data_IF_084069288598
#
_entry.id   IF_084069288598
#
_cell.length_a   1.000
_cell.length_b   1.000
_cell.length_c   1.000
_cell.angle_alpha   90.00
_cell.angle_beta   90.00
_cell.angle_gamma   90.00
#
_symmetry.space_group_name_H-M   'P 1'
#
loop_
_entity.id
_entity.type
_entity.pdbx_description
1 polymer ?
#
# COMPACT_ATOMS: atom_id res chain seq x y z
N UNK A 1 -15.29 2.66 29.64
CA UNK A 1 -15.39 1.60 28.27
C UNK A 1 -13.96 1.82 27.71
N UNK A 2 -12.71 0.83 28.56
CA UNK A 2 -11.47 0.78 28.31
C UNK A 2 -11.31 0.83 26.66
N UNK A 3 -10.58 1.34 26.07
CA UNK A 3 -10.21 1.37 24.61
C UNK A 3 -8.83 0.93 24.95
N UNK A 4 -9.31 -0.96 24.43
CA UNK A 4 -7.68 -2.04 24.47
C UNK A 4 -6.77 -1.11 23.80
N UNK A 5 -5.81 -0.78 24.20
CA UNK A 5 -4.35 -0.70 23.56
C UNK A 5 -4.06 -1.30 21.98
N UNK A 6 -4.51 -1.10 20.80
CA UNK A 6 -3.90 -2.24 20.27
C UNK A 6 -2.25 -1.71 19.61
N UNK A 7 -1.70 -2.87 19.24
CA UNK A 7 -0.10 -2.57 19.31
C UNK A 7 -0.25 -1.75 18.03
N UNK A 8 0.25 -0.79 17.82
CA UNK A 8 0.59 0.06 16.18
C UNK A 8 1.66 -0.85 16.50
N UNK A 9 1.77 -1.37 14.63
CA UNK A 9 3.57 -2.17 14.33
C UNK A 9 3.68 -0.60 13.08
N UNK A 10 5.09 -0.18 13.39
CA UNK A 10 5.71 0.35 12.05
C UNK A 10 6.76 -0.47 11.63
N UNK A 11 7.08 -0.33 10.24
CA UNK A 11 7.90 -1.18 9.34
C UNK A 11 9.08 -1.23 9.92
N UNK A 12 9.43 0.09 10.98
CA UNK A 12 11.07 0.29 11.89
C UNK A 12 10.76 -1.16 13.09
N UNK A 13 9.49 -1.83 13.22
CA UNK A 13 9.77 -2.71 14.51
C UNK A 13 10.10 -4.05 13.83
N UNK A 14 9.93 -4.40 12.31
CA UNK A 14 10.14 -5.10 11.46
C UNK A 14 11.36 -5.64 11.57
N UNK A 15 12.11 -4.20 11.16
CA UNK A 15 13.17 -4.25 10.72
C UNK A 15 14.29 -4.34 12.25
N UNK A 16 14.88 -5.37 12.44
CA UNK A 16 16.47 -5.31 13.13
C UNK A 16 17.18 -4.44 12.49
N UNK A 17 17.26 -3.33 13.26
CA UNK A 17 18.26 -2.17 12.97
C UNK A 17 19.53 -2.55 12.79
N UNK A 18 20.19 -3.90 13.06
CA UNK A 18 21.22 -4.36 12.66
C UNK A 18 21.32 -5.18 11.15
N UNK A 19 20.07 -5.17 10.68
CA UNK A 19 20.18 -6.26 9.34
C UNK A 19 20.07 -5.51 8.52
N UNK A 20 21.79 -5.39 7.85
CA UNK A 20 22.60 -4.61 6.36
C UNK A 20 21.68 -5.77 5.68
N UNK A 21 20.86 -6.02 5.74
CA UNK A 21 20.09 -7.09 4.40
C UNK A 21 18.67 -6.49 4.10
N UNK A 22 18.21 -5.67 4.75
CA UNK A 22 17.02 -4.87 4.42
C UNK A 22 16.91 -4.11 3.50
N UNK A 23 15.92 -3.98 2.70
CA UNK A 23 15.32 -2.75 1.55
C UNK A 23 14.89 -1.85 1.85
N UNK A 24 15.35 -0.54 1.88
CA UNK A 24 14.75 0.32 2.57
C UNK A 24 13.17 0.46 2.56
N UNK A 25 12.13 0.50 3.29
CA UNK A 25 10.85 0.62 3.12
C UNK A 25 9.76 -0.97 2.41
N UNK A 26 10.95 -1.48 2.61
CA UNK A 26 10.59 -3.18 1.69
C UNK A 26 11.11 -4.36 2.44
N UNK A 27 10.37 -5.35 3.05
CA UNK A 27 10.64 -6.36 4.08
C UNK A 27 9.58 -7.75 3.48
N UNK A 28 10.66 -8.41 3.24
CA UNK A 28 10.25 -9.83 3.00
C UNK A 28 9.95 -10.69 4.33
N UNK A 29 9.00 -11.68 4.55
CA UNK A 29 8.85 -12.22 6.13
C UNK A 29 9.75 -13.20 5.72
N UNK A 30 10.65 -13.61 6.95
CA UNK A 30 11.65 -14.70 7.31
C UNK A 30 10.50 -15.75 7.80
N UNK A 31 11.11 -16.88 8.04
CA UNK A 31 10.47 -18.43 8.37
C UNK A 31 9.41 -17.71 9.65
N UNK A 32 10.14 -17.19 10.78
CA UNK A 32 9.71 -17.14 11.66
C UNK A 32 8.81 -15.67 12.06
N UNK A 33 8.54 -15.03 11.28
CA UNK A 33 7.54 -13.46 11.10
C UNK A 33 6.44 -14.11 11.38
N UNK A 34 5.56 -15.30 10.82
CA UNK A 34 5.00 -15.58 11.41
C UNK A 34 4.13 -16.44 12.88
N UNK A 35 5.09 -16.90 13.33
CA UNK A 35 5.44 -16.59 15.44
C UNK A 35 5.93 -15.82 16.03
N UNK A 36 6.73 -14.56 15.34
CA UNK A 36 6.57 -13.17 16.17
C UNK A 36 5.44 -12.80 15.95
N UNK A 37 4.26 -12.66 14.85
CA UNK A 37 3.46 -11.72 14.47
C UNK A 37 2.25 -12.51 15.55
N UNK A 38 2.28 -13.93 15.34
CA UNK A 38 1.27 -14.69 16.02
C UNK A 38 1.90 -15.16 17.73
N UNK A 39 2.73 -15.11 17.94
CA UNK A 39 2.96 -15.65 19.38
C UNK A 39 3.58 -14.63 20.26
N UNK A 40 2.32 -13.80 20.19
CA UNK A 40 1.94 -12.13 21.40
C UNK A 40 0.69 -11.73 20.97
N UNK A 41 0.29 -11.17 19.51
CA UNK A 41 -0.38 -9.87 19.56
C UNK A 41 -1.21 -10.88 18.84
N UNK A 42 -2.55 -10.51 19.49
CA UNK A 42 -4.09 -10.75 19.03
C UNK A 42 -4.53 -9.65 18.32
N UNK A 43 -4.50 -8.44 18.27
CA UNK A 43 -4.49 -7.44 16.84
C UNK A 43 -3.60 -6.53 16.99
N UNK A 44 -3.55 -5.97 15.76
CA UNK A 44 -2.66 -5.32 15.71
C UNK A 44 -3.01 -4.11 14.94
N UNK A 45 -2.44 -3.11 14.06
CA UNK A 45 -2.23 -2.20 13.06
C UNK A 45 -1.09 -1.94 12.17
N UNK A 46 -0.79 -1.92 11.17
CA UNK A 46 0.38 -1.80 10.47
C UNK A 46 0.38 -0.82 9.39
N UNK A 47 2.00 0.08 9.24
CA UNK A 47 1.79 1.55 8.88
C UNK A 47 2.30 0.69 7.41
N UNK A 48 2.07 0.15 6.73
CA UNK A 48 2.26 -0.46 5.30
C UNK A 48 1.35 -1.21 4.64
N UNK A 49 1.43 -1.54 3.39
CA UNK A 49 0.67 -2.59 2.73
C UNK A 49 1.37 -3.91 3.38
N UNK A 50 0.48 -5.02 3.41
CA UNK A 50 1.09 -6.11 4.05
C UNK A 50 0.31 -7.16 3.08
N UNK A 51 1.27 -8.30 1.95
CA UNK A 51 0.97 -9.08 1.03
C UNK A 51 1.41 -9.98 1.24
N UNK A 52 0.06 -11.13 1.50
CA UNK A 52 0.67 -12.34 2.20
C UNK A 52 -0.15 -13.22 0.99
N UNK A 53 0.44 -14.59 1.19
CA UNK A 53 -0.02 -15.71 0.58
C UNK A 53 -0.01 -17.16 1.21
N UNK A 54 -1.08 -17.75 1.62
CA UNK A 54 -0.63 -18.53 2.86
C UNK A 54 -0.69 -20.26 1.84
N UNK A 55 0.13 -20.79 2.72
CA UNK A 55 0.82 -22.08 1.37
C UNK A 55 0.22 -23.40 2.31
N UNK A 56 -0.21 -23.22 3.57
CA UNK A 56 -0.87 -24.31 4.12
C UNK A 56 -1.51 -23.89 5.89
N UNK A 57 -1.86 -25.03 6.41
CA UNK A 57 -2.66 -24.25 7.65
C UNK A 57 -3.86 -23.61 7.51
N UNK A 58 -4.65 -23.37 8.22
CA UNK A 58 -5.73 -22.59 8.62
C UNK A 58 -5.57 -21.34 10.27
N UNK A 59 -6.35 -20.03 9.21
CA UNK A 59 -6.06 -19.27 10.08
C UNK A 59 -7.24 -18.10 10.32
N UNK A 60 -8.40 -17.93 11.21
CA UNK A 60 -9.25 -16.87 11.30
C UNK A 60 -8.68 -15.85 11.86
N UNK A 61 -9.14 -14.79 11.38
CA UNK A 61 -9.07 -13.40 11.42
C UNK A 61 -9.97 -12.32 11.21
N UNK A 62 -10.30 -11.43 12.08
CA UNK A 62 -10.83 -10.11 11.47
C UNK A 62 -10.02 -8.85 10.85
N UNK A 63 -10.32 -8.54 10.09
CA UNK A 63 -9.89 -7.16 9.24
C UNK A 63 -11.17 -6.44 9.13
N UNK A 64 -10.56 -5.13 10.18
CA UNK A 64 -11.75 -4.01 10.31
C UNK A 64 -12.86 -3.74 11.00
N UNK A 65 -13.33 -5.42 11.49
CA UNK A 65 -14.09 -6.07 12.16
C UNK A 65 -15.16 -7.02 11.57
N UNK A 66 -14.59 -7.14 10.30
CA UNK A 66 -15.03 -8.36 9.30
C UNK A 66 -14.54 -9.49 9.28
N UNK A 67 -14.87 -10.66 9.69
CA UNK A 67 -14.95 -11.81 9.87
C UNK A 67 -13.92 -12.68 8.31
N UNK A 68 -12.94 -13.52 7.99
CA UNK A 68 -12.00 -14.02 7.04
C UNK A 68 -11.57 -15.56 7.72
N UNK A 69 -12.09 -16.19 6.82
CA UNK A 69 -11.02 -17.76 6.78
C UNK A 69 -9.62 -17.30 5.71
N UNK A 70 -8.19 -17.87 6.25
CA UNK A 70 -7.18 -18.06 5.54
C UNK A 70 -6.86 -19.31 5.66
N UNK A 71 -6.85 -19.42 4.49
CA UNK A 71 -6.38 -20.86 4.07
C UNK A 71 -5.40 -21.09 2.95
N UNK A 72 -4.77 -22.55 2.90
CA UNK A 72 -3.87 -22.59 1.28
C UNK A 72 -4.19 -22.11 0.04
N UNK A 73 -3.94 -21.02 -0.81
CA UNK A 73 -4.09 -20.72 -1.77
C UNK A 73 -4.90 -19.39 -1.77
N UNK A 74 -4.95 -18.59 -0.37
CA UNK A 74 -5.68 -17.25 0.48
C UNK A 74 -4.48 -16.63 0.12
N UNK A 75 -4.23 -15.22 -0.99
CA UNK A 75 -3.99 -13.96 -0.70
C UNK A 75 -4.79 -12.67 -0.84
N UNK A 76 -3.52 -12.36 0.60
CA UNK A 76 -4.32 -11.72 1.50
C UNK A 76 -3.61 -10.13 1.05
N UNK A 77 -4.37 -9.05 1.27
CA UNK A 77 -4.04 -7.69 0.90
C UNK A 77 -3.89 -6.94 2.12
N UNK A 78 -3.32 -6.21 3.26
CA UNK A 78 -3.63 -5.46 4.35
C UNK A 78 -3.74 -4.18 4.10
N UNK A 79 -4.57 -2.93 4.00
CA UNK A 79 -3.74 -1.79 3.70
C UNK A 79 -3.52 -1.42 5.32
N UNK A 80 -1.98 0.26 4.69
CA UNK A 80 -2.14 0.81 6.00
C UNK A 80 -3.24 1.35 7.43
N UNK A 81 -2.73 0.81 8.75
CA UNK A 81 -3.78 1.24 9.95
C UNK A 81 -4.96 0.33 9.59
N UNK A 82 -5.50 -0.30 9.10
CA UNK A 82 -6.50 -1.65 8.99
C UNK A 82 -6.04 -2.31 10.20
N UNK A 83 -7.57 -2.31 11.21
CA UNK A 83 -7.13 -3.64 12.56
C UNK A 83 -7.17 -4.87 12.32
N UNK A 84 -5.90 -5.25 12.52
CA UNK A 84 -6.25 -7.25 11.88
C UNK A 84 -6.74 -7.50 13.30
N UNK A 85 -7.53 -8.69 13.56
CA UNK A 85 -7.59 -9.64 14.78
C UNK A 85 -7.12 -10.73 14.64
N UNK A 86 -6.56 -11.13 15.36
CA UNK A 86 -6.16 -12.81 15.25
C UNK A 86 -6.77 -13.58 16.00
N UNK A 87 -8.12 -14.71 16.03
CA UNK A 87 -8.82 -14.98 16.72
C UNK A 87 -8.17 -16.71 16.60
N UNK A 88 -7.95 -16.87 15.73
CA UNK A 88 -6.87 -18.78 15.92
C UNK A 88 -6.38 -18.74 14.53
N UNK A 89 -5.45 -19.66 15.04
CA UNK A 89 -4.53 -20.44 13.81
C UNK A 89 -4.11 -21.88 14.25
N UNK A 90 -3.42 -22.33 13.04
CA UNK A 90 -3.55 -23.60 13.33
C UNK A 90 -2.14 -24.30 13.21
N UNK A 91 -1.52 -25.06 13.98
CA UNK A 91 0.12 -25.59 14.10
C UNK A 91 0.86 -25.50 13.02
N UNK A 92 0.25 -25.47 12.06
CA UNK A 92 0.74 -26.13 11.11
C UNK A 92 0.91 -24.65 9.81
N UNK A 93 0.17 -23.70 10.23
CA UNK A 93 -0.15 -22.16 9.49
C UNK A 93 1.53 -21.71 8.67
N UNK A 94 1.66 -21.59 7.23
CA UNK A 94 2.62 -21.69 6.83
C UNK A 94 1.80 -20.19 5.91
N UNK A 95 2.91 -19.26 5.76
CA UNK A 95 2.09 -18.14 4.85
C UNK A 95 3.75 -17.13 4.40
N UNK A 96 3.51 -16.96 3.14
CA UNK A 96 4.71 -15.69 3.02
C UNK A 96 4.52 -14.69 3.01
N UNK A 97 4.76 -13.99 3.02
CA UNK A 97 4.59 -11.79 3.25
C UNK A 97 5.85 -10.88 2.41
N UNK A 98 5.43 -10.67 2.10
CA UNK A 98 5.63 -8.86 1.39
C UNK A 98 5.19 -7.90 2.40
N UNK A 99 5.82 -6.83 2.76
CA UNK A 99 5.46 -5.81 3.97
C UNK A 99 5.77 -4.18 2.99
N UNK A 100 5.86 -3.48 2.51
CA UNK A 100 5.85 -2.09 1.60
C UNK A 100 5.10 -1.18 2.32
N UNK A 101 6.21 0.06 2.38
CA UNK A 101 5.50 1.07 2.32
C UNK A 101 5.03 2.09 1.42
N UNK A 102 3.59 2.62 1.55
CA UNK A 102 3.22 3.54 0.49
C UNK A 102 4.35 4.46 -0.19
N UNK A 103 5.52 4.77 0.43
CA UNK A 103 6.27 5.60 -0.58
C UNK A 103 6.59 5.10 -1.81
N UNK A 104 7.19 3.10 -1.55
CA UNK A 104 7.43 2.48 -2.64
C UNK A 104 6.34 1.94 -3.39
N UNK A 105 5.18 1.92 -3.07
CA UNK A 105 3.93 1.60 -4.13
C UNK A 105 3.57 3.02 -5.07
N UNK A 106 4.11 4.12 -4.53
CA UNK A 106 4.04 5.23 -5.32
C UNK A 106 5.24 5.73 -6.11
N UNK A 107 6.40 5.00 -6.29
CA UNK A 107 7.41 5.01 -6.81
C UNK A 107 7.73 3.89 -8.18
N UNK A 108 6.50 3.39 -7.99
CA UNK A 108 6.28 2.76 -9.74
C UNK A 108 5.87 3.59 -10.50
N UNK A 109 6.39 3.24 -11.71
CA UNK A 109 6.28 3.65 -13.20
C UNK A 109 4.57 3.95 -13.44
N UNK A 110 4.01 3.02 -13.54
CA UNK A 110 2.38 3.10 -13.49
C UNK A 110 1.69 3.22 -12.27
N UNK A 111 0.72 3.90 -11.82
CA UNK A 111 0.04 4.00 -10.89
C UNK A 111 -0.89 2.40 -10.89
N UNK A 112 -0.53 1.98 -10.12
CA UNK A 112 -1.69 0.66 -9.69
C UNK A 112 -2.59 0.72 -9.92
N UNK A 113 -3.53 0.16 -10.19
CA UNK A 113 -4.53 0.33 -10.64
C UNK A 113 -5.55 0.74 -9.83
N UNK A 114 -6.67 1.79 -9.26
CA UNK A 114 -6.65 2.56 -8.22
C UNK A 114 -8.46 1.46 -7.86
N UNK A 115 -8.95 0.80 -9.35
CA UNK A 115 -10.05 -0.03 -9.02
C UNK A 115 -9.57 -1.21 -8.61
N UNK A 116 -8.02 -1.83 -8.21
CA UNK A 116 -8.00 -2.71 -7.97
C UNK A 116 -7.20 -2.65 -6.54
N UNK A 117 -6.72 -1.27 -6.03
CA UNK A 117 -6.09 -1.09 -4.66
C UNK A 117 -7.85 -0.68 -3.53
N UNK A 118 -9.07 -0.53 -3.84
CA UNK A 118 -9.96 -0.36 -3.70
C UNK A 118 -10.82 -1.64 -3.72
N UNK A 119 -10.68 -2.38 -4.80
CA UNK A 119 -10.84 -4.02 -4.64
C UNK A 119 -10.53 -4.78 -3.27
N UNK A 120 -9.06 -4.83 -3.61
CA UNK A 120 -8.41 -5.17 -2.02
C UNK A 120 -8.84 -4.91 -0.87
N UNK A 121 -9.26 -3.33 -0.60
CA UNK A 121 -9.38 -2.78 0.54
C UNK A 121 -10.86 -3.06 0.82
N UNK A 122 -11.84 -3.86 -0.12
CA UNK A 122 -13.00 -4.45 0.28
C UNK A 122 -12.67 -5.69 -0.01
N UNK A 123 -12.23 -6.40 -0.52
CA UNK A 123 -11.76 -8.51 -0.37
C UNK A 123 -10.12 -8.21 0.00
N UNK A 124 -9.91 -7.71 0.88
CA UNK A 124 -8.39 -8.06 1.84
C UNK A 124 -8.00 -9.75 1.49
N UNK A 125 -9.02 -10.58 1.61
CA UNK A 125 -9.00 -11.88 1.26
C UNK A 125 -9.37 -12.85 -0.14
N UNK A 126 -8.47 -12.81 -0.91
CA UNK A 126 -9.17 -13.75 -2.25
C UNK A 126 -8.57 -15.32 -1.87
N UNK A 127 -9.57 -16.01 -2.36
CA UNK A 127 -8.88 -17.52 -2.55
C UNK A 127 -8.53 -17.76 -3.96
N UNK A 128 -7.30 -17.75 -3.99
CA UNK A 128 -7.05 -17.90 -5.76
C UNK A 128 -6.65 -18.83 -6.57
N UNK A 129 -6.63 -20.32 -5.67
CA UNK A 129 -6.65 -21.13 -6.15
C UNK A 129 -5.13 -21.78 -6.24
N UNK A 130 -4.58 -23.23 -5.80
CA UNK A 130 -3.52 -23.73 -6.54
C UNK A 130 -2.43 -23.30 -7.45
N UNK A 131 -3.22 -23.25 -9.00
CA UNK A 131 -2.20 -22.59 -10.17
C UNK A 131 -1.99 -21.16 -9.68
N UNK A 132 -2.99 -20.31 -9.14
CA UNK A 132 -2.84 -18.88 -9.20
C UNK A 132 -1.00 -18.65 -7.48
N UNK A 133 -2.07 -19.58 -7.09
CA UNK A 133 -0.70 -19.38 -5.93
C UNK A 133 0.84 -19.94 -6.02
N UNK A 134 0.71 -20.79 -6.80
CA UNK A 134 2.08 -21.22 -7.51
C UNK A 134 2.69 -20.12 -8.54
N UNK A 135 1.90 -19.76 -9.17
CA UNK A 135 2.65 -18.64 -9.95
C UNK A 135 3.21 -17.00 -9.24
N UNK A 136 2.41 -17.08 -8.08
CA UNK A 136 2.59 -15.98 -6.93
C UNK A 136 3.80 -16.47 -6.49
N UNK A 137 4.19 -17.40 -6.27
CA UNK A 137 5.38 -17.97 -5.20
C UNK A 137 6.80 -17.90 -5.82
N UNK A 138 6.51 -18.22 -7.63
CA UNK A 138 7.84 -18.00 -8.06
C UNK A 138 8.29 -16.72 -7.86
N UNK A 139 7.56 -15.27 -8.37
CA UNK A 139 7.75 -13.80 -8.46
C UNK A 139 8.01 -13.66 -7.08
N UNK A 140 7.59 -14.36 -6.02
CA UNK A 140 7.76 -13.96 -4.22
C UNK A 140 9.97 -15.00 -4.36
N UNK A 141 9.89 -15.85 -4.88
CA UNK A 141 11.25 -16.83 -4.48
C UNK A 141 12.11 -15.91 -5.35
N UNK A 142 11.77 -15.22 -6.32
CA UNK A 142 12.79 -14.91 -7.31
C UNK A 142 12.85 -13.47 -6.47
N UNK A 143 12.15 -12.36 -6.03
CA UNK A 143 12.30 -11.11 -5.34
C UNK A 143 12.97 -12.10 -3.93
N UNK A 144 12.43 -12.95 -3.24
CA UNK A 144 13.66 -12.93 -1.77
C UNK A 144 14.89 -13.18 -2.07
N UNK A 145 15.22 -14.27 -3.67
CA UNK A 145 16.85 -14.59 -3.92
C UNK A 145 17.66 -12.97 -3.96
N UNK A 146 16.45 -12.44 -4.74
CA UNK A 146 17.67 -10.88 -5.35
C UNK A 146 17.23 -9.75 -4.58
N UNK A 147 16.36 -9.76 -2.92
CA UNK A 147 16.81 -9.11 -2.03
C UNK A 147 17.65 -9.68 -1.09
N UNK A 148 17.85 -10.82 -1.36
CA UNK A 148 19.10 -11.78 -0.25
C UNK A 148 20.31 -11.50 -0.62
N UNK A 149 20.37 -10.81 -1.75
CA UNK A 149 22.08 -10.89 -2.52
C UNK A 149 22.60 -9.25 -2.16
N UNK A 150 23.15 -9.35 -1.11
CA UNK A 150 24.07 -7.69 -0.37
C UNK A 150 24.69 -7.43 -1.70
N UNK A 151 25.71 -7.78 -2.20
CA UNK A 151 26.77 -7.46 -3.07
C UNK A 151 26.73 -6.61 -4.09
N UNK A 152 25.41 -6.90 -4.79
CA UNK A 152 24.29 -6.44 -5.82
C UNK A 152 24.18 -4.70 -5.39
N UNK A 153 24.77 -3.90 -6.63
CA UNK A 153 24.87 -2.58 -6.68
C UNK A 153 23.72 -1.84 -7.12
N UNK A 154 22.88 -3.34 -7.56
CA UNK A 154 21.29 -2.78 -7.78
C UNK A 154 20.48 -3.50 -7.23
N UNK A 155 20.88 -3.83 -6.03
CA UNK A 155 19.77 -4.79 -5.04
C UNK A 155 18.32 -3.63 -4.93
N UNK A 156 18.70 -2.73 -4.38
CA UNK A 156 17.09 -1.88 -4.15
C UNK A 156 16.11 -1.59 -5.47
N UNK A 157 16.83 -1.50 -6.26
CA UNK A 157 15.79 -1.03 -8.06
C UNK A 157 16.07 -2.37 -8.37
N UNK A 158 16.57 -3.92 -8.52
CA UNK A 158 16.20 -4.93 -8.75
C UNK A 158 14.91 -5.56 -7.86
N UNK A 159 14.84 -5.47 -6.60
CA UNK A 159 13.90 -5.51 -5.50
C UNK A 159 12.88 -5.39 -5.77
N UNK A 160 12.58 -3.69 -5.86
CA UNK A 160 11.52 -2.70 -6.42
C UNK A 160 10.77 -3.16 -7.40
N UNK A 161 11.68 -3.50 -8.64
CA UNK A 161 11.33 -3.45 -9.97
C UNK A 161 10.32 -4.83 -10.03
N UNK A 162 11.21 -6.47 -9.32
CA UNK A 162 10.46 -7.51 -9.33
C UNK A 162 8.96 -6.94 -8.37
N UNK A 163 9.02 -6.35 -7.55
CA UNK A 163 7.87 -5.91 -6.67
C UNK A 163 6.76 -5.27 -6.87
N UNK A 164 7.49 -4.59 -8.26
CA UNK A 164 5.72 -4.14 -9.31
C UNK A 164 5.29 -4.93 -10.04
N UNK A 165 6.15 -5.51 -10.70
CA UNK A 165 5.61 -6.87 -11.61
C UNK A 165 4.61 -7.97 -10.79
N UNK A 166 5.09 -8.27 -9.57
CA UNK A 166 4.19 -9.04 -9.20
C UNK A 166 2.97 -8.24 -8.14
N UNK A 167 3.25 -6.97 -8.11
CA UNK A 167 1.72 -5.84 -7.98
C UNK A 167 0.80 -6.12 -9.29
N UNK A 168 1.48 -6.25 -10.39
CA UNK A 168 0.97 -6.28 -11.19
C UNK A 168 0.02 -7.26 -12.06
N UNK A 169 0.74 -8.51 -11.60
CA UNK A 169 0.04 -9.86 -11.09
C UNK A 169 -0.99 -10.35 -10.55
N UNK A 170 -1.19 -9.47 -9.50
CA UNK A 170 -1.72 -9.54 -8.45
C UNK A 170 -3.23 -8.54 -8.74
N UNK A 171 -2.49 -7.49 -9.55
CA UNK A 171 -3.87 -6.16 -10.44
C UNK A 171 -4.54 -7.00 -11.40
N UNK A 172 -3.89 -8.76 -11.98
CA UNK A 172 -4.58 -9.03 -13.33
C UNK A 172 -5.90 -10.00 -12.60
N UNK A 173 -5.10 -10.76 -11.08
CA UNK A 173 -5.85 -11.87 -10.21
C UNK A 173 -7.44 -10.96 -10.08
N UNK A 174 -7.30 -9.86 -9.58
CA UNK A 174 -8.16 -8.86 -8.94
C UNK A 174 -9.43 -8.37 -9.81
N UNK A 175 -9.13 -8.40 -10.80
CA UNK A 175 -9.70 -7.86 -12.42
C UNK A 175 -10.38 -8.61 -12.72
N UNK A 176 -9.88 -10.29 -12.75
CA UNK A 176 -10.70 -11.08 -13.22
C UNK A 176 -11.99 -11.46 -12.54
N UNK A 177 -11.48 -11.64 -10.79
CA UNK A 177 -12.34 -12.06 -9.89
C UNK A 177 -13.24 -10.65 -9.74
N UNK A 178 -13.52 -9.30 -10.00
CA UNK A 178 -13.99 -8.22 -10.01
C UNK A 178 -15.02 -8.38 -10.81
N UNK A 179 -14.98 -9.09 -12.10
CA UNK A 179 -15.79 -8.89 -12.97
C UNK A 179 -17.39 -9.85 -12.85
N UNK A 180 -16.72 -11.36 -11.91
CA UNK A 180 -17.40 -12.00 -11.51
C UNK A 180 -18.34 -11.90 -10.46
N UNK A 181 -18.06 -10.58 -9.96
CA UNK A 181 -18.75 -9.95 -8.31
C UNK A 181 -19.82 -8.69 -9.14
N UNK A 182 -19.92 -8.57 -10.17
CA UNK A 182 -20.39 -7.10 -10.16
C UNK A 182 -21.83 -7.12 -9.86
N UNK A 183 -22.38 -8.22 -9.74
CA UNK A 183 -24.19 -8.01 -9.15
C UNK A 183 -24.17 -7.56 -7.28
N UNK A 184 -23.06 -7.46 -6.82
CA UNK A 184 -23.21 -7.39 -5.24
C UNK A 184 -23.30 -5.39 -5.08
N UNK A 185 -24.89 -4.86 -4.15
CA UNK A 185 -24.51 -3.96 -4.50
C UNK A 185 -23.41 -3.20 -3.41
N UNK A 186 -22.59 -2.84 -3.51
CA UNK A 186 -21.29 -2.21 -3.00
C UNK A 186 -21.71 -0.89 -2.06
N UNK A 187 -21.60 -1.58 -0.74
CA UNK A 187 -21.42 -0.96 0.56
C UNK A 187 -21.79 1.14 0.13
N UNK A 188 -22.77 1.74 0.66
CA UNK A 188 -22.51 3.31 0.60
C UNK A 188 -21.35 3.82 0.55
N UNK A 189 -20.47 3.61 1.60
CA UNK A 189 -18.87 4.15 2.03
C UNK A 189 -18.06 3.68 1.04
N UNK A 190 -18.18 2.39 0.73
CA UNK A 190 -16.68 2.13 -0.30
C UNK A 190 -17.41 2.32 -1.58
N UNK A 191 -18.40 2.81 -2.27
CA UNK A 191 -18.65 3.32 -3.33
C UNK A 191 -18.54 4.82 -3.32
N UNK A 192 -18.19 5.48 -2.37
CA UNK A 192 -17.61 6.73 -1.88
C UNK A 192 -16.25 7.02 -1.91
N UNK A 193 -15.18 5.90 -1.60
CA UNK A 193 -14.18 5.40 -1.69
C UNK A 193 -14.01 5.71 -3.11
N UNK A 194 -14.47 4.30 -3.45
CA UNK A 194 -13.65 4.35 -5.20
C UNK A 194 -14.09 5.44 -5.90
N UNK A 195 -15.17 6.00 -5.86
CA UNK A 195 -15.43 7.77 -6.39
C UNK A 195 -14.18 8.73 -6.13
N UNK A 196 -13.65 8.49 -5.14
CA UNK A 196 -13.15 9.53 -4.80
C UNK A 196 -11.64 9.08 -4.99
N UNK A 197 -11.28 7.93 -5.43
CA UNK A 197 -9.68 7.83 -6.07
C UNK A 197 -9.42 7.77 -7.54
N UNK A 198 -10.89 7.41 -8.07
CA UNK A 198 -11.32 7.94 -9.70
C UNK A 198 -11.21 9.39 -9.61
N UNK A 199 -11.77 9.89 -8.58
CA UNK A 199 -11.66 11.92 -9.22
C UNK A 199 -10.04 11.82 -8.57
N UNK A 200 -9.59 11.78 -7.84
CA UNK A 200 -8.04 12.05 -7.39
C UNK A 200 -7.36 11.62 -8.29
N UNK A 201 -7.19 10.50 -9.08
CA UNK A 201 -6.51 10.05 -10.54
C UNK A 201 -6.45 11.25 -11.47
N UNK A 202 -8.00 11.64 -11.63
CA UNK A 202 -7.64 12.46 -13.13
C UNK A 202 -7.59 13.94 -12.51
N UNK A 203 -7.61 14.19 -11.25
CA UNK A 203 -7.15 15.86 -11.14
C UNK A 203 -6.62 16.20 -9.66
N UNK A 204 -5.84 15.19 -9.36
CA UNK A 204 -4.71 15.49 -8.14
C UNK A 204 -3.63 16.36 -8.62
N UNK A 205 -3.06 16.00 -10.31
CA UNK A 205 -2.20 17.26 -10.53
C UNK A 205 -2.64 19.03 -10.56
N UNK A 206 -3.80 19.28 -10.28
CA UNK A 206 -4.23 20.32 -10.69
C UNK A 206 -5.38 20.94 -9.47
N UNK A 207 -6.06 19.92 -8.80
CA UNK A 207 -6.54 20.05 -7.43
C UNK A 207 -5.88 19.94 -6.13
N UNK A 208 -5.57 20.01 -5.65
CA UNK A 208 -5.03 19.77 -4.17
C UNK A 208 -5.88 19.93 -3.29
N UNK A 209 -7.02 20.84 -3.34
CA UNK A 209 -7.81 21.29 -2.02
C UNK A 209 -9.05 19.38 -1.97
N UNK A 210 -8.83 19.50 -0.54
CA UNK A 210 -9.95 18.46 -0.50
C UNK A 210 -11.72 19.04 -0.64
N UNK A 211 -11.32 20.15 0.00
CA UNK A 211 -13.16 20.66 -0.59
C UNK A 211 -13.19 20.96 -2.23
N UNK A 212 -12.56 20.36 -3.35
CA UNK A 212 -12.94 20.61 -4.52
C UNK A 212 -13.36 18.98 -4.73
N UNK A 213 -12.93 17.78 -4.13
CA UNK A 213 -13.04 16.43 -3.89
C UNK A 213 -14.25 16.06 -3.13
N UNK A 214 -14.39 17.24 -2.39
CA UNK A 214 -15.86 16.79 -1.48
C UNK A 214 -17.07 17.77 -2.07
N UNK A 215 -16.70 18.83 -2.69
CA UNK A 215 -18.21 19.28 -3.68
C UNK A 215 -18.68 18.26 -4.78
N UNK A 216 -17.18 17.29 -5.90
CA UNK A 216 -17.39 16.92 -6.68
C UNK A 216 -18.38 15.82 -6.25
N UNK A 217 -18.28 15.07 -5.14
CA UNK A 217 -18.95 13.88 -4.40
C UNK A 217 -19.89 14.49 -3.57
N UNK A 218 -20.22 15.64 -3.43
CA UNK A 218 -21.72 15.97 -2.81
C UNK A 218 -21.44 15.81 -1.15
N UNK A 219 -20.39 16.03 -0.95
CA UNK A 219 -20.16 15.69 0.79
C UNK A 219 -19.15 17.04 1.25
N UNK A 220 -19.19 16.65 2.50
CA UNK A 220 -18.42 17.67 3.22
C UNK A 220 -16.67 17.51 3.20
N UNK A 221 -15.88 18.52 3.21
CA UNK A 221 -14.74 17.96 3.61
C UNK A 221 -14.63 17.09 4.66
N UNK A 222 -15.17 17.17 6.05
CA UNK A 222 -15.08 16.52 7.20
C UNK A 222 -15.62 15.19 6.69
N UNK A 223 -16.58 14.58 6.39
CA UNK A 223 -17.08 14.07 6.16
C UNK A 223 -16.73 12.90 4.95
N UNK A 224 -15.99 13.48 4.23
CA UNK A 224 -15.22 12.37 2.80
C UNK A 224 -14.04 11.85 3.56
N UNK A 225 -13.06 13.37 4.22
CA UNK A 225 -12.09 12.72 4.88
C UNK A 225 -12.18 11.40 6.41
N UNK A 226 -12.86 11.77 6.89
CA UNK A 226 -13.57 10.66 7.62
C UNK A 226 -13.40 9.60 7.34
N UNK A 227 -14.69 9.22 6.19
CA UNK A 227 -14.98 8.15 5.53
C UNK A 227 -13.92 7.41 4.84
N UNK A 228 -12.89 8.44 3.92
CA UNK A 228 -11.75 7.27 3.08
C UNK A 228 -10.89 7.03 4.42
N UNK A 229 -10.72 7.64 5.68
CA UNK A 229 -9.51 7.13 6.48
C UNK A 229 -10.14 6.10 7.00
N UNK A 230 -11.37 6.12 7.27
CA UNK A 230 -11.87 4.83 8.03
C UNK A 230 -11.22 3.39 7.05
N UNK A 231 -11.56 3.36 5.77
CA UNK A 231 -11.43 2.11 5.07
C UNK A 231 -9.71 2.62 4.47
N UNK A 232 -9.17 3.80 4.11
CA UNK A 232 -7.82 3.52 4.06
C UNK A 232 -6.31 3.63 4.41
N UNK A 233 -6.93 3.98 6.45
CA UNK A 233 -6.42 4.35 7.39
C UNK A 233 -5.69 5.83 6.86
N UNK A 234 -5.73 6.35 5.60
CA UNK A 234 -5.58 8.38 5.71
C UNK A 234 -6.49 9.06 5.06
N UNK A 235 -5.96 10.01 5.64
CA UNK A 235 -7.29 11.15 5.43
C UNK A 235 -6.96 11.51 3.40
N UNK A 236 -8.16 12.16 3.27
CA UNK A 236 -7.86 12.53 1.53
C UNK A 236 -6.49 13.71 1.41
N UNK A 237 -6.59 14.59 2.35
CA UNK A 237 -5.72 15.47 2.18
C UNK A 237 -3.80 14.60 2.14
N UNK A 238 -3.88 13.58 2.90
CA UNK A 238 -2.86 12.62 2.96
C UNK A 238 -2.58 12.03 1.58
N UNK A 239 -3.74 11.20 1.13
CA UNK A 239 -3.96 10.84 -0.29
C UNK A 239 -2.93 11.74 -1.04
N UNK A 240 -3.99 12.89 -1.31
CA UNK A 240 -3.43 13.61 -2.44
C UNK A 240 -1.35 14.40 -2.29
N UNK A 241 -1.26 14.83 -1.07
CA UNK A 241 0.02 14.87 -0.42
C UNK A 241 1.43 13.97 -0.99
N UNK A 242 0.37 13.03 -0.62
CA UNK A 242 1.71 11.71 -0.95
C UNK A 242 1.97 11.37 -2.40
N UNK A 243 0.41 11.32 -2.98
CA UNK A 243 0.40 11.33 -4.49
C UNK A 243 1.68 12.13 -5.44
N UNK A 244 1.44 13.87 -5.09
CA UNK A 244 1.89 15.24 -5.77
C UNK A 244 3.44 14.83 -5.33
N UNK A 245 3.29 14.41 -3.97
CA UNK A 245 5.65 14.15 -3.36
C UNK A 245 5.70 13.62 -4.44
N UNK A 246 5.33 11.91 -4.54
CA UNK A 246 5.31 10.95 -5.49
C UNK A 246 5.95 11.44 -6.79
N UNK A 247 4.38 12.41 -7.43
CA UNK A 247 4.49 13.06 -9.26
C UNK A 247 6.03 13.79 -9.15
N UNK A 248 6.21 14.86 -8.19
CA UNK A 248 7.25 16.13 -8.17
C UNK A 248 8.55 14.97 -8.04
N UNK A 249 8.90 13.64 -6.93
CA UNK A 249 10.08 12.83 -7.04
C UNK A 249 10.25 12.35 -8.58
N UNK A 250 9.14 11.91 -9.08
CA UNK A 250 9.06 10.69 -10.67
C UNK A 250 9.62 11.87 -11.54
N UNK A 251 9.08 13.30 -11.84
CA UNK A 251 9.38 14.29 -12.80
C UNK A 251 10.91 14.92 -12.45
N UNK A 252 11.40 15.13 -11.11
CA UNK A 252 12.78 15.38 -11.31
C UNK A 252 13.81 14.12 -11.49
N UNK A 253 13.66 13.10 -11.34
CA UNK A 253 14.12 12.19 -11.53
C UNK A 253 14.12 11.44 -13.35
N UNK A 254 13.12 11.85 -13.72
CA UNK A 254 12.88 11.05 -15.09
C UNK A 254 12.69 12.08 -16.37
N UNK A 255 12.88 13.55 -15.71
CA UNK A 255 13.11 14.81 -16.91
C UNK A 255 13.74 15.53 -16.62
N UNK A 256 14.20 16.54 -17.26
CA UNK A 256 14.82 17.58 -17.36
C UNK A 256 14.34 19.23 -17.19
N UNK A 257 13.11 19.14 -16.75
CA UNK A 257 12.26 20.09 -16.27
C UNK A 257 12.55 20.62 -15.35
N UNK A 258 12.69 22.26 -15.20
CA UNK A 258 12.77 22.87 -14.08
C UNK A 258 11.94 22.81 -12.90
N UNK A 259 12.28 23.53 -11.60
CA UNK A 259 11.36 23.27 -10.63
C UNK A 259 10.36 24.35 -10.96
N UNK A 260 10.83 25.17 -12.04
CA UNK A 260 9.18 26.26 -12.46
C UNK A 260 8.68 25.28 -13.07
N UNK A 261 8.97 24.79 -14.52
CA UNK A 261 7.81 23.87 -15.03
C UNK A 261 7.19 22.41 -14.30
N UNK A 262 7.65 21.99 -13.22
CA UNK A 262 7.09 20.79 -12.53
C UNK A 262 6.32 21.72 -11.54
N UNK A 263 6.36 22.64 -11.00
CA UNK A 263 5.86 23.42 -10.60
C UNK A 263 4.06 24.65 -11.18
N UNK A 264 4.58 24.49 -12.94
CA UNK A 264 3.40 24.92 -13.36
C UNK A 264 2.37 24.13 -13.95
N UNK A 265 3.13 22.74 -14.48
CA UNK A 265 2.71 21.39 -14.32
C UNK A 265 1.66 20.69 -13.77
N UNK A 266 2.01 21.31 -12.42
CA UNK A 266 1.29 20.43 -11.11
C UNK A 266 0.62 21.81 -10.44
N UNK A 267 0.24 22.35 -11.29
CA UNK A 267 -0.41 23.29 -10.78
C UNK A 267 -0.57 24.21 -9.28
N UNK A 268 0.69 24.02 -8.80
CA UNK A 268 1.07 24.92 -7.63
C UNK A 268 1.08 26.25 -7.65
N UNK A 269 0.81 27.51 -6.99
CA UNK A 269 0.20 28.94 -6.65
C UNK A 269 1.93 29.51 -6.72
N UNK A 270 2.84 28.97 -6.65
CA UNK A 270 4.31 29.19 -7.24
C UNK A 270 5.35 28.44 -6.81
N UNK A 271 6.95 28.33 -7.58
CA UNK A 271 7.73 27.35 -7.64
C UNK A 271 8.38 27.56 -5.64
N UNK A 272 7.99 28.96 -5.24
CA UNK A 272 8.21 28.82 -3.75
C UNK A 272 7.75 27.69 -2.96
N UNK A 273 6.34 27.66 -3.11
CA UNK A 273 4.82 27.02 -2.06
C UNK A 273 5.53 25.52 -2.95
N UNK A 274 5.69 24.83 -3.74
CA UNK A 274 5.87 24.07 -4.40
C UNK A 274 7.54 22.87 -3.72
N UNK A 275 8.18 24.19 -3.36
CA UNK A 275 9.68 23.80 -2.94
C UNK A 275 9.59 23.49 -1.09
N UNK A 276 8.41 24.63 -0.52
CA UNK A 276 8.40 23.94 0.61
C UNK A 276 7.83 23.11 0.69
N UNK A 277 6.56 22.70 -0.07
CA UNK A 277 5.68 21.60 0.18
C UNK A 277 6.21 20.35 -0.24
N UNK A 278 7.59 19.88 -0.71
CA UNK A 278 8.38 19.58 -0.91
C UNK A 278 9.37 18.95 0.04
N UNK A 279 9.62 19.75 0.75
CA UNK A 279 11.16 19.93 1.73
C UNK A 279 9.98 19.55 2.92
N UNK A 280 8.88 20.17 3.02
CA UNK A 280 8.26 19.47 3.99
C UNK A 280 8.03 18.07 4.45
N UNK A 281 7.75 17.44 3.65
CA UNK A 281 7.54 15.87 3.13
C UNK A 281 8.58 15.17 2.88
N UNK A 282 9.88 15.64 2.70
CA UNK A 282 11.10 14.52 2.09
C UNK A 282 12.21 15.16 2.76
N UNK A 283 12.36 16.52 3.40
CA UNK A 283 13.22 16.70 4.60
C UNK A 283 14.38 17.33 3.74
N UNK A 284 14.30 17.23 2.32
CA UNK A 284 15.12 18.26 1.14
C UNK A 284 14.51 18.67 0.21
N UNK A 285 15.42 20.05 -0.54
CA UNK A 285 14.99 20.29 -1.66
C UNK A 285 14.62 19.22 -2.69
N UNK A 286 13.70 20.11 -3.88
CA UNK A 286 13.88 19.42 -4.97
C UNK A 286 15.31 19.30 -5.74
N UNK A 287 15.94 20.11 -6.37
CA UNK A 287 17.17 20.48 -6.38
C UNK A 287 18.12 19.62 -5.74
N UNK A 288 18.39 19.46 -4.25
CA UNK A 288 18.93 18.23 -3.95
C UNK A 288 18.86 16.70 -3.95
N UNK A 289 17.61 16.94 -4.09
CA UNK A 289 16.51 15.59 -4.66
C UNK A 289 17.40 14.71 -5.75
N UNK A 290 17.24 15.92 -7.28
CA UNK A 290 17.68 15.31 -8.37
C UNK A 290 19.00 15.32 -8.45
N UNK A 291 19.71 15.52 -7.32
CA UNK A 291 21.35 14.92 -7.54
C UNK A 291 21.60 14.15 -6.99
N UNK A 292 20.78 13.55 -5.79
CA UNK A 292 20.85 12.23 -5.27
C UNK A 292 20.34 10.94 -6.10
#
# INVERSE_FOLDING_TARGET
>A
MDMKKYASLDMSDLFDRRDSKSVRNFYLSGKDFGEKLLGGLTSFTFNGFFISICLGGRCELKVSGRSYTIEAGSLMIFSPNQLIEIQSSSPDLDWKSIIVSLDVILEFPSPVDIDIMTSALRNPVLHVGEAATRHLMEYYLFIEKRYSETSSAYREEISKTLLYVLMLEICNIFRNVSDEDSDIAKPRQEKLTDDFFKLMAKHYRTEHNVAFYAAKLHRTPKYLSGAIRRISGRSVAEWINSTLVSEIKMLLKTTDKTVLEISEELNFSSPSVMVQFFRHYTGITPLRYRKT
#
